data_IF_493531395653
#
_entry.id   IF_493531395653
#
_cell.length_a   1.000
_cell.length_b   1.000
_cell.length_c   1.000
_cell.angle_alpha   90.00
_cell.angle_beta   90.00
_cell.angle_gamma   90.00
#
_symmetry.space_group_name_H-M   'P 1'
#
loop_
_entity.id
_entity.type
_entity.pdbx_description
1 polymer ?
#
# COMPACT_ATOMS: atom_id res chain seq x y z
N UNK A 1 6.19 -7.10 -5.95
CA UNK A 1 6.42 -5.77 -6.00
C UNK A 1 5.92 -4.85 -6.98
N UNK A 2 6.02 -5.20 -8.30
CA UNK A 2 5.57 -4.56 -9.32
C UNK A 2 3.58 -4.26 -9.39
N UNK A 3 3.10 -4.88 -8.63
CA UNK A 3 1.43 -5.19 -8.77
C UNK A 3 0.83 -4.02 -7.08
N UNK A 4 2.00 -3.99 -6.27
CA UNK A 4 1.66 -3.24 -4.98
C UNK A 4 1.72 -1.61 -5.67
N UNK A 5 2.64 -1.36 -6.23
CA UNK A 5 3.07 -0.03 -6.72
C UNK A 5 2.02 0.45 -7.90
N UNK A 6 1.61 -0.70 -9.07
CA UNK A 6 0.46 -0.39 -9.76
C UNK A 6 -1.46 -0.26 -8.44
N UNK A 7 -1.32 -0.89 -7.56
CA UNK A 7 -2.15 -0.79 -6.56
C UNK A 7 -2.62 0.60 -6.46
N UNK A 8 -1.39 0.70 -5.58
CA UNK A 8 -1.36 2.36 -4.89
C UNK A 8 -1.26 4.00 -6.17
N UNK A 9 -1.06 3.46 -7.37
CA UNK A 9 -1.13 4.46 -8.53
C UNK A 9 -2.42 4.39 -8.79
N UNK A 10 -3.12 3.12 -8.69
CA UNK A 10 -4.48 3.18 -9.45
C UNK A 10 -5.43 3.56 -8.22
N UNK A 11 -4.89 4.12 -7.21
CA UNK A 11 -6.15 3.95 -5.78
C UNK A 11 -6.72 5.17 -6.15
N UNK A 12 -7.79 5.92 -5.88
CA UNK A 12 -8.21 7.26 -5.61
C UNK A 12 -8.09 8.02 -4.55
N UNK A 13 -7.32 9.14 -4.25
CA UNK A 13 -6.73 9.76 -2.93
C UNK A 13 -8.03 9.88 -2.50
N UNK A 14 -8.35 9.97 -0.97
CA UNK A 14 -7.64 9.20 -0.23
C UNK A 14 -7.42 7.78 0.17
N UNK A 15 -6.02 7.09 0.31
CA UNK A 15 -5.73 6.00 0.05
C UNK A 15 -6.11 5.37 1.62
N UNK A 16 -6.75 4.91 2.39
CA UNK A 16 -7.12 4.33 3.42
C UNK A 16 -6.30 3.17 3.78
N UNK A 17 -5.59 3.03 4.76
CA UNK A 17 -3.90 2.17 4.85
C UNK A 17 -5.01 0.55 5.06
N UNK A 18 -6.18 0.41 6.27
CA UNK A 18 -6.82 -0.10 6.77
C UNK A 18 -7.40 -0.93 5.26
N UNK A 19 -8.92 -0.22 4.11
CA UNK A 19 -8.95 -0.91 3.09
C UNK A 19 -8.24 -1.32 2.45
N UNK A 20 -7.40 -0.84 2.02
CA UNK A 20 -5.60 -0.73 0.59
C UNK A 20 -5.68 -2.73 1.21
N UNK A 21 -4.84 -2.84 2.48
CA UNK A 21 -4.24 -3.69 2.97
C UNK A 21 -5.38 -5.35 2.56
N UNK A 22 -6.70 -4.37 3.24
CA UNK A 22 -7.53 -5.70 2.72
C UNK A 22 -7.95 -6.20 1.78
N UNK A 23 -8.37 -5.36 0.33
CA UNK A 23 -8.49 -5.28 -1.21
C UNK A 23 -7.23 -6.33 -1.45
N UNK A 24 -5.89 -5.36 -1.04
CA UNK A 24 -4.75 -5.70 -1.27
C UNK A 24 -4.51 -7.62 -1.34
N UNK A 25 -4.70 -7.59 -0.27
CA UNK A 25 -4.68 -9.12 0.43
C UNK A 25 -5.18 -10.44 -0.04
N UNK A 26 -6.84 -9.54 -0.16
CA UNK A 26 -7.99 -10.76 -1.00
C UNK A 26 -7.38 -10.81 -2.47
N UNK A 27 -7.58 -9.66 -3.04
CA UNK A 27 -6.59 -9.03 -5.10
C UNK A 27 -6.12 -10.25 -5.26
N UNK A 28 -4.38 -10.59 -3.99
CA UNK A 28 -3.17 -10.87 -4.66
C UNK A 28 -3.59 -12.31 -4.05
N UNK A 29 -3.94 -12.79 -3.03
CA UNK A 29 -3.95 -14.44 -2.49
C UNK A 29 -3.18 -14.27 -1.49
N UNK A 30 -2.50 -13.28 -0.81
CA UNK A 30 -1.82 -13.00 0.40
C UNK A 30 -1.85 -12.91 1.64
N UNK A 31 -0.94 -12.89 2.41
CA UNK A 31 -1.18 -12.62 3.98
C UNK A 31 -1.13 -11.22 3.91
N UNK A 32 -1.73 -10.60 4.99
CA UNK A 32 -1.96 -8.91 5.38
C UNK A 32 -0.41 -8.93 5.77
N UNK A 33 0.24 -9.65 6.65
CA UNK A 33 1.52 -9.28 6.95
C UNK A 33 2.59 -9.06 5.98
N UNK A 34 2.26 -9.69 4.34
CA UNK A 34 3.06 -9.53 3.87
C UNK A 34 3.28 -8.20 2.97
N UNK A 35 1.85 -7.84 2.83
CA UNK A 35 1.36 -6.28 2.48
C UNK A 35 1.51 -5.57 3.49
N UNK A 36 2.06 -5.64 4.63
CA UNK A 36 2.34 -4.70 5.69
C UNK A 36 3.93 -4.47 5.04
N UNK A 37 4.57 -5.13 5.32
CA UNK A 37 6.45 -5.52 4.85
C UNK A 37 6.36 -4.94 3.59
N UNK A 38 5.84 -5.46 2.57
CA UNK A 38 5.72 -4.10 1.22
C UNK A 38 5.83 -2.59 1.40
N UNK A 39 4.77 -2.79 2.19
CA UNK A 39 4.13 -1.00 2.72
C UNK A 39 5.54 -0.23 3.16
N UNK A 40 6.15 -0.79 4.15
CA UNK A 40 7.24 -0.83 4.83
C UNK A 40 8.42 -0.54 4.07
N UNK A 41 8.86 -1.27 2.94
CA UNK A 41 9.84 -1.06 2.49
C UNK A 41 9.58 0.20 1.52
N UNK A 42 8.27 0.22 0.79
CA UNK A 42 8.60 1.73 0.22
C UNK A 42 8.31 2.65 0.95
N UNK A 43 8.06 2.75 1.98
CA UNK A 43 8.27 4.11 3.14
C UNK A 43 9.97 3.89 3.80
N UNK A 44 10.33 3.04 3.33
CA UNK A 44 12.10 3.38 3.41
C UNK A 44 12.88 3.63 2.13
N UNK A 45 12.42 3.52 1.25
CA UNK A 45 12.36 4.31 0.07
C UNK A 45 11.80 4.96 0.18
N UNK A 46 11.20 5.87 0.88
CA UNK A 46 11.08 7.59 0.41
C UNK A 46 9.73 7.75 -0.39
N UNK A 47 9.21 6.39 -0.72
CA UNK A 47 7.96 6.46 -2.32
C UNK A 47 6.80 6.55 -1.51
N UNK A 48 6.57 6.33 -0.43
CA UNK A 48 4.87 6.25 0.35
C UNK A 48 5.24 6.76 1.78
N UNK A 49 4.29 7.63 2.08
CA UNK A 49 4.12 8.60 3.51
C UNK A 49 2.65 7.80 3.51
N UNK A 50 2.79 7.68 4.99
CA UNK A 50 1.71 7.12 6.18
C UNK A 50 1.31 8.39 6.59
N UNK A 51 0.26 9.33 6.77
CA UNK A 51 -0.44 10.08 7.42
C UNK A 51 -1.75 9.04 8.55
N UNK A 52 -1.38 9.15 9.37
CA UNK A 52 -2.26 8.90 9.94
C UNK A 52 -2.91 7.46 9.86
N UNK A 53 -4.07 7.69 8.94
CA UNK A 53 -4.97 6.38 8.27
C UNK A 53 -4.87 6.10 6.76
N UNK A 54 -4.03 7.09 6.09
CA UNK A 54 -3.84 7.53 5.05
C UNK A 54 -2.42 7.21 4.35
N UNK A 55 -2.67 6.03 2.96
CA UNK A 55 -1.03 6.14 2.71
C UNK A 55 -1.11 7.33 1.75
N UNK A 56 -0.03 7.87 1.42
CA UNK A 56 0.00 8.70 0.21
C UNK A 56 1.49 8.43 -0.70
N UNK A 57 0.75 8.43 -1.79
CA UNK A 57 2.06 8.26 -2.85
C UNK A 57 2.65 8.89 -3.66
N UNK A 58 4.06 9.19 -3.50
CA UNK A 58 5.38 10.05 -3.72
C UNK A 58 5.81 10.08 -5.11
N UNK A 59 6.03 8.21 -5.80
CA UNK A 59 6.51 8.19 -6.59
C UNK A 59 6.28 7.81 -7.84
#
# INVERSE_FOLDING_TARGET
MAWIVKMLKSAEPPINTKKFIAIGAYNQAVSVTKIREYLNLLKDMEVLEEEGEELKWLG
#
